data_IF_498594027322
#
_entry.id   IF_498594027322
#
_cell.length_a   1.000
_cell.length_b   1.000
_cell.length_c   1.000
_cell.angle_alpha   90.00
_cell.angle_beta   90.00
_cell.angle_gamma   90.00
#
_symmetry.space_group_name_H-M   'P 1'
#
loop_
_entity.id
_entity.type
_entity.pdbx_description
1 polymer ?
#
# COMPACT_ATOMS: atom_id res chain seq x y z
N UNK A 1 16.96 -8.37 -25.17
CA UNK A 1 15.97 -9.59 -25.50
C UNK A 1 15.16 -9.29 -24.59
N UNK A 2 14.01 -8.49 -25.35
CA UNK A 2 12.80 -8.54 -24.46
C UNK A 2 11.87 -9.51 -24.31
N UNK A 3 11.83 -9.90 -23.36
CA UNK A 3 10.92 -11.16 -22.73
C UNK A 3 9.29 -10.49 -22.68
N UNK A 4 8.73 -9.81 -23.66
CA UNK A 4 7.57 -9.71 -23.66
C UNK A 4 6.25 -10.72 -22.24
N UNK A 5 6.47 -10.10 -20.98
CA UNK A 5 5.64 -11.28 -20.46
C UNK A 5 4.57 -11.56 -21.43
N UNK A 6 3.93 -12.66 -21.85
CA UNK A 6 2.68 -12.98 -22.57
C UNK A 6 1.64 -12.58 -21.82
N UNK A 7 0.64 -12.00 -22.90
CA UNK A 7 -0.94 -11.85 -22.39
C UNK A 7 -1.29 -12.87 -21.85
N UNK A 8 -0.92 -13.89 -21.60
CA UNK A 8 -1.33 -15.13 -20.62
C UNK A 8 -1.06 -15.33 -19.51
N UNK A 9 -0.55 -14.08 -18.96
CA UNK A 9 0.56 -14.09 -17.69
C UNK A 9 -0.94 -13.12 -16.51
N UNK A 10 -1.47 -11.88 -17.58
CA UNK A 10 -2.55 -11.01 -17.34
C UNK A 10 -3.84 -12.06 -17.20
N UNK A 11 -4.28 -12.88 -17.99
CA UNK A 11 -5.50 -13.68 -17.92
C UNK A 11 -4.95 -14.96 -16.52
N UNK A 12 -4.05 -14.95 -16.45
CA UNK A 12 -4.18 -16.28 -15.49
C UNK A 12 -4.17 -15.18 -13.59
N UNK A 13 -3.63 -13.93 -13.99
CA UNK A 13 -3.72 -13.60 -12.91
C UNK A 13 -5.03 -13.18 -12.43
N UNK A 14 -6.05 -12.91 -13.58
CA UNK A 14 -7.36 -12.87 -13.83
C UNK A 14 -8.43 -13.01 -13.24
N UNK A 15 -8.03 -14.81 -14.08
CA UNK A 15 -9.00 -16.32 -13.40
C UNK A 15 -8.60 -16.32 -12.11
N UNK A 16 -7.19 -16.49 -11.44
CA UNK A 16 -7.14 -16.61 -10.27
C UNK A 16 -7.78 -15.64 -9.50
N UNK A 17 -8.07 -14.82 -9.35
CA UNK A 17 -8.77 -13.73 -8.86
C UNK A 17 -10.03 -13.74 -9.14
N UNK A 18 -10.51 -13.98 -10.08
CA UNK A 18 -12.31 -14.68 -9.74
C UNK A 18 -12.22 -16.15 -9.17
N UNK A 19 -11.19 -16.53 -9.24
CA UNK A 19 -11.62 -18.36 -8.59
C UNK A 19 -11.35 -17.80 -7.15
N UNK A 20 -10.22 -16.80 -6.72
CA UNK A 20 -10.07 -16.77 -4.92
C UNK A 20 -11.77 -15.96 -4.68
N UNK A 21 -12.38 -15.32 -5.58
CA UNK A 21 -13.22 -14.72 -5.64
C UNK A 21 -14.64 -15.35 -4.90
N UNK A 22 -14.69 -16.60 -6.06
CA UNK A 22 -15.60 -17.55 -5.89
C UNK A 22 -15.64 -18.42 -4.93
N UNK A 23 -14.56 -18.92 -4.62
CA UNK A 23 -14.01 -19.45 -3.42
C UNK A 23 -14.79 -18.97 -2.31
N UNK A 24 -14.08 -17.73 -1.91
CA UNK A 24 -14.77 -16.72 -1.08
C UNK A 24 -16.30 -16.73 -0.93
N UNK A 25 -17.33 -16.35 -2.08
CA UNK A 25 -18.36 -16.63 -1.68
C UNK A 25 -19.21 -17.94 -1.18
N UNK A 26 -18.31 -19.24 -1.67
CA UNK A 26 -18.67 -20.39 -1.35
C UNK A 26 -18.06 -21.03 0.48
N UNK A 27 -17.12 -20.66 0.79
CA UNK A 27 -16.73 -20.00 2.01
C UNK A 27 -18.01 -19.82 2.42
N UNK A 28 -18.18 -18.49 2.58
CA UNK A 28 -19.43 -17.76 3.48
C UNK A 28 -21.24 -18.64 2.93
N UNK A 29 -21.48 -19.23 2.03
CA UNK A 29 -22.52 -19.65 1.76
C UNK A 29 -22.50 -20.75 2.80
N UNK A 30 -21.57 -21.75 2.90
CA UNK A 30 -20.77 -23.04 4.22
C UNK A 30 -21.31 -22.16 5.03
N UNK A 31 -20.40 -21.04 5.49
CA UNK A 31 -20.01 -20.77 7.31
C UNK A 31 -21.50 -20.30 7.70
N UNK A 32 -22.24 -19.40 6.93
CA UNK A 32 -23.42 -19.11 7.08
C UNK A 32 -24.75 -20.38 7.10
N UNK A 33 -24.45 -21.07 5.75
CA UNK A 33 -25.62 -22.04 5.59
C UNK A 33 -25.55 -23.20 7.16
N UNK A 34 -24.42 -23.79 7.74
CA UNK A 34 -24.20 -24.27 8.92
C UNK A 34 -24.79 -23.80 10.29
N UNK A 35 -24.52 -21.99 10.20
CA UNK A 35 -25.74 -21.33 10.94
C UNK A 35 -26.88 -21.26 11.18
N UNK A 36 -27.44 -21.13 10.32
CA UNK A 36 -29.11 -21.07 9.45
C UNK A 36 -29.98 -22.22 9.29
N UNK A 37 -28.71 -23.02 8.47
CA UNK A 37 -30.20 -24.39 8.12
C UNK A 37 -30.46 -24.97 9.58
N UNK A 38 -31.91 -25.13 9.79
CA UNK A 38 -32.76 -25.87 10.40
C UNK A 38 -32.52 -27.26 10.39
N UNK A 39 -32.33 -27.99 11.79
CA UNK A 39 -32.16 -29.94 11.39
C UNK A 39 -32.88 -30.35 10.73
N UNK A 40 -34.13 -29.68 10.55
CA UNK A 40 -35.33 -30.79 9.51
C UNK A 40 -35.19 -30.47 8.29
N UNK A 41 -34.06 -29.20 8.09
CA UNK A 41 -34.02 -29.02 6.99
C UNK A 41 -32.38 -29.60 6.80
N UNK A 42 -31.55 -30.35 6.95
CA UNK A 42 -30.20 -31.10 7.11
C UNK A 42 -30.57 -32.24 7.26
N UNK A 43 -31.62 -32.66 8.05
CA UNK A 43 -31.99 -34.17 8.11
C UNK A 43 -32.75 -34.51 6.73
N UNK A 44 -33.53 -33.63 5.62
CA UNK A 44 -34.32 -33.65 4.26
C UNK A 44 -33.06 -33.92 3.36
N UNK A 45 -31.75 -33.02 4.02
CA UNK A 45 -30.76 -32.71 3.15
C UNK A 45 -30.25 -34.32 3.08
N UNK A 46 -29.88 -34.85 4.07
CA UNK A 46 -28.83 -35.86 4.30
C UNK A 46 -29.60 -37.24 4.51
N UNK A 47 -30.71 -37.54 4.29
CA UNK A 47 -31.93 -38.32 3.92
C UNK A 47 -31.73 -39.34 5.54
N UNK A 48 -31.85 -38.64 6.62
CA UNK A 48 -31.84 -38.32 7.79
C UNK A 48 -32.84 -37.63 8.81
N UNK A 49 -34.07 -38.03 8.70
CA UNK A 49 -35.25 -37.28 9.36
C UNK A 49 -35.07 -37.15 10.56
N UNK A 50 -34.30 -38.39 11.31
CA UNK A 50 -34.32 -38.37 12.81
C UNK A 50 -33.03 -37.93 13.31
N UNK A 51 -32.00 -37.42 12.04
CA UNK A 51 -30.70 -37.29 12.87
C UNK A 51 -30.47 -36.75 14.18
N UNK A 52 -29.82 -37.14 15.26
CA UNK A 52 -30.13 -36.78 16.70
C UNK A 52 -29.06 -35.19 16.27
N UNK A 53 -29.31 -34.39 17.93
CA UNK A 53 -28.95 -33.11 18.03
C UNK A 53 -27.18 -32.99 17.99
N UNK A 54 -26.49 -34.19 18.85
CA UNK A 54 -25.40 -34.54 18.92
C UNK A 54 -24.72 -34.52 16.98
N UNK A 55 -25.12 -35.12 16.51
CA UNK A 55 -24.89 -35.08 14.57
C UNK A 55 -24.91 -33.63 14.24
N UNK A 56 -26.14 -33.24 14.25
CA UNK A 56 -26.69 -32.17 13.87
C UNK A 56 -25.19 -30.97 14.45
N UNK A 57 -25.23 -30.86 15.76
CA UNK A 57 -24.10 -30.06 15.91
C UNK A 57 -22.31 -30.20 15.10
N UNK A 58 -22.51 -31.53 15.19
CA UNK A 58 -21.04 -31.53 14.95
C UNK A 58 -21.32 -31.60 13.59
N UNK A 59 -22.02 -31.61 12.37
CA UNK A 59 -22.36 -31.10 11.30
C UNK A 59 -21.86 -29.81 10.56
N UNK A 60 -22.74 -29.14 11.79
CA UNK A 60 -22.77 -27.80 11.83
C UNK A 60 -21.51 -27.19 11.20
N UNK A 61 -20.89 -27.67 12.64
CA UNK A 61 -19.22 -27.23 13.53
C UNK A 61 -18.42 -27.60 12.07
N UNK A 62 -18.48 -28.61 11.89
CA UNK A 62 -17.45 -29.23 10.62
C UNK A 62 -17.82 -28.40 9.08
N UNK A 63 -18.71 -28.05 8.88
CA UNK A 63 -19.52 -27.50 7.70
C UNK A 63 -19.12 -25.97 8.04
N UNK A 64 -18.79 -25.32 9.09
CA UNK A 64 -18.57 -23.68 9.76
C UNK A 64 -16.98 -24.14 9.53
N UNK A 65 -16.43 -24.81 10.46
CA UNK A 65 -14.88 -24.82 9.93
C UNK A 65 -14.22 -25.09 8.41
N UNK A 66 -14.98 -25.96 7.59
CA UNK A 66 -14.86 -26.37 6.18
C UNK A 66 -14.40 -24.48 5.71
N UNK A 67 -15.92 -24.07 5.71
CA UNK A 67 -16.55 -22.66 5.08
C UNK A 67 -15.37 -21.53 5.19
N UNK A 68 -15.04 -21.85 6.56
CA UNK A 68 -13.64 -20.61 7.17
C UNK A 68 -12.58 -21.22 6.55
N UNK A 69 -12.00 -22.58 5.91
CA UNK A 69 -10.72 -22.81 5.21
C UNK A 69 -11.04 -22.70 4.00
N UNK A 70 -12.20 -22.59 3.19
CA UNK A 70 -12.58 -22.48 1.77
C UNK A 70 -12.35 -20.87 1.69
N UNK A 71 -12.97 -20.41 2.78
CA UNK A 71 -12.82 -18.52 2.98
C UNK A 71 -11.11 -18.03 2.43
N UNK A 72 -10.67 -18.87 3.51
CA UNK A 72 -9.12 -18.16 3.56
C UNK A 72 -8.27 -18.95 2.45
N UNK A 73 -8.57 -19.80 1.81
CA UNK A 73 -7.71 -20.44 0.52
C UNK A 73 -8.21 -19.12 -0.52
N UNK A 74 -9.79 -19.35 -0.74
CA UNK A 74 -9.93 -18.33 -1.99
C UNK A 74 -9.67 -16.94 -1.51
N UNK A 75 -9.30 -16.40 -0.26
CA UNK A 75 -8.18 -15.20 0.07
C UNK A 75 -7.13 -15.06 -0.22
N UNK A 76 -5.94 -15.93 -0.23
CA UNK A 76 -5.22 -15.97 -0.21
C UNK A 76 -4.87 -16.44 -2.13
N UNK A 77 -5.37 -17.13 -2.64
CA UNK A 77 -5.79 -16.55 -4.38
C UNK A 77 -6.17 -15.81 -4.51
N UNK A 78 -6.66 -14.98 -4.15
CA UNK A 78 -7.14 -14.06 -4.92
C UNK A 78 -6.22 -12.92 -4.67
N UNK A 79 -5.50 -12.24 -3.62
CA UNK A 79 -4.36 -11.85 -2.97
C UNK A 79 -3.05 -11.94 -4.50
N UNK A 80 -2.84 -13.57 -4.38
CA UNK A 80 -1.71 -13.83 -5.59
C UNK A 80 -2.55 -13.75 -7.07
N UNK A 81 -3.72 -13.70 -7.32
CA UNK A 81 -3.84 -13.33 -8.54
C UNK A 81 -3.49 -11.57 -9.03
N UNK A 82 -3.89 -10.85 -7.64
CA UNK A 82 -4.15 -9.52 -8.23
C UNK A 82 -2.19 -9.53 -8.41
N UNK A 83 -1.11 -9.68 -7.23
CA UNK A 83 -0.01 -9.81 -7.61
C UNK A 83 0.68 -10.03 -8.83
N UNK A 84 0.01 -11.14 -9.77
CA UNK A 84 0.37 -11.42 -11.11
C UNK A 84 -0.20 -10.72 -12.06
N UNK A 85 -1.12 -9.99 -12.04
CA UNK A 85 -1.56 -8.92 -12.86
C UNK A 85 -0.68 -7.59 -12.71
N UNK A 86 0.44 -7.71 -11.60
CA UNK A 86 0.80 -6.14 -11.97
C UNK A 86 1.64 -6.38 -12.97
N UNK A 87 2.39 -5.16 -13.53
CA UNK A 87 3.53 -5.22 -14.48
C UNK A 87 4.49 -5.06 -13.81
N UNK A 88 5.87 -5.93 -13.87
CA UNK A 88 7.27 -5.56 -13.72
C UNK A 88 7.53 -4.72 -15.04
N UNK A 89 8.42 -3.32 -14.12
CA UNK A 89 9.01 -1.95 -15.19
C UNK A 89 9.92 -3.40 -15.53
N UNK A 90 10.22 -3.61 -16.85
CA UNK A 90 11.26 -4.30 -17.67
C UNK A 90 12.61 -3.56 -17.33
N UNK A 91 12.47 -1.87 -18.31
CA UNK A 91 13.49 -1.27 -18.28
C UNK A 91 12.41 0.22 -17.49
N UNK A 92 13.89 0.95 -17.36
CA UNK A 92 13.47 2.52 -16.74
C UNK A 92 12.97 3.18 -17.64
N UNK A 93 14.13 2.87 -19.25
CA UNK A 93 13.66 3.36 -20.34
C UNK A 93 12.54 3.76 -20.72
N UNK A 94 11.39 2.76 -20.75
CA UNK A 94 10.30 2.67 -20.82
C UNK A 94 9.32 4.13 -20.27
N UNK A 95 9.99 4.66 -19.37
CA UNK A 95 9.26 5.88 -18.57
C UNK A 95 9.70 6.80 -19.24
N UNK A 96 10.45 7.14 -20.03
CA UNK A 96 11.14 8.36 -20.41
C UNK A 96 9.79 8.95 -21.51
N UNK A 97 9.51 9.92 -21.07
CA UNK A 97 8.51 10.95 -22.18
C UNK A 97 7.15 10.39 -20.69
N UNK A 98 6.95 9.68 -20.13
CA UNK A 98 5.54 8.98 -19.55
C UNK A 98 5.77 9.94 -18.24
N UNK A 99 4.75 10.44 -17.83
CA UNK A 99 4.00 11.01 -16.53
C UNK A 99 3.90 9.98 -15.30
N UNK A 100 5.28 9.54 -14.53
CA UNK A 100 5.46 8.94 -13.41
C UNK A 100 5.73 9.49 -12.30
N UNK A 101 5.23 8.85 -11.09
CA UNK A 101 5.59 9.59 -9.68
C UNK A 101 6.18 8.11 -9.48
N UNK A 102 7.67 8.81 -8.69
CA UNK A 102 8.11 7.69 -8.15
C UNK A 102 8.02 8.04 -6.55
N UNK A 103 8.33 6.20 -6.36
CA UNK A 103 7.96 6.19 -5.00
C UNK A 103 8.98 5.50 -4.41
N UNK A 104 9.85 6.55 -3.60
CA UNK A 104 10.79 6.39 -2.62
C UNK A 104 10.89 5.68 -1.40
N UNK A 105 11.53 4.03 -1.08
CA UNK A 105 11.13 4.15 0.22
C UNK A 105 11.91 3.11 1.23
N UNK A 106 12.27 2.79 2.41
CA UNK A 106 13.07 1.56 2.71
C UNK A 106 12.62 0.22 2.37
N UNK A 107 13.32 -0.60 2.01
CA UNK A 107 12.88 -1.97 2.51
C UNK A 107 12.14 -2.57 3.39
N UNK A 108 12.62 -2.18 4.65
CA UNK A 108 11.98 -2.41 6.33
C UNK A 108 10.26 -1.71 5.92
N UNK A 109 10.25 -0.57 6.10
CA UNK A 109 8.91 0.01 5.51
C UNK A 109 8.14 -0.26 4.31
N UNK A 110 8.24 -0.88 3.10
CA UNK A 110 7.85 -1.81 2.35
C UNK A 110 7.14 -3.04 3.07
N UNK A 111 7.99 -4.02 3.60
CA UNK A 111 7.15 -5.05 4.26
C UNK A 111 5.66 -4.17 5.34
N UNK A 112 6.09 -3.06 6.32
CA UNK A 112 5.62 -2.79 7.01
C UNK A 112 4.16 -2.41 6.68
N UNK A 113 3.98 -1.86 5.14
CA UNK A 113 3.34 -0.92 4.63
C UNK A 113 2.31 -2.18 3.90
N UNK A 114 3.18 -3.71 3.20
CA UNK A 114 2.38 -4.44 2.29
C UNK A 114 1.65 -5.47 3.20
N UNK A 115 1.45 -4.96 4.59
CA UNK A 115 0.56 -5.96 5.67
C UNK A 115 -0.32 -5.30 5.91
N UNK A 116 -1.78 -5.86 6.16
CA UNK A 116 -3.34 -5.30 5.96
C UNK A 116 -3.15 -4.41 7.84
N UNK A 117 -3.79 -3.70 8.07
CA UNK A 117 -3.73 -3.65 9.58
C UNK A 117 -5.02 -4.40 9.51
N UNK A 118 -4.79 -4.71 10.99
CA UNK A 118 -5.39 -5.55 12.05
C UNK A 118 -7.11 -4.94 12.31
N UNK A 119 -8.22 -5.94 11.56
CA UNK A 119 -9.69 -4.84 11.89
C UNK A 119 -10.00 -5.10 13.14
N UNK A 120 -10.27 -4.15 13.75
CA UNK A 120 -10.28 -4.11 15.03
C UNK A 120 -11.77 -5.54 15.87
N UNK A 121 -12.07 -5.82 16.61
CA UNK A 121 -12.84 -6.83 17.39
C UNK A 121 -14.01 -7.80 16.87
N UNK A 122 -14.13 -7.69 15.80
CA UNK A 122 -15.70 -8.25 15.43
C UNK A 122 -15.62 -9.39 14.54
N UNK A 123 -15.40 -10.91 14.30
CA UNK A 123 -15.15 -11.47 13.31
C UNK A 123 -16.09 -11.74 12.29
N UNK A 124 -17.36 -10.75 11.94
CA UNK A 124 -17.77 -10.59 10.87
C UNK A 124 -17.64 -9.30 10.18
N UNK A 125 -17.27 -8.92 10.71
CA UNK A 125 -16.43 -7.54 10.24
C UNK A 125 -14.83 -8.21 9.54
N UNK A 126 -13.91 -9.33 10.04
CA UNK A 126 -12.67 -9.25 9.42
C UNK A 126 -13.29 -10.48 8.20
N UNK A 127 -14.42 -10.75 7.98
CA UNK A 127 -14.47 -11.43 7.28
C UNK A 127 -15.10 -10.55 6.32
N UNK A 128 -15.93 -9.44 6.53
CA UNK A 128 -16.08 -8.51 5.36
C UNK A 128 -14.54 -7.87 5.27
N UNK A 129 -14.44 -7.02 6.06
CA UNK A 129 -12.64 -6.10 6.11
C UNK A 129 -11.72 -6.62 4.97
N UNK A 130 -11.19 -8.22 5.10
CA UNK A 130 -10.18 -8.94 3.96
C UNK A 130 -10.57 -7.79 2.41
N UNK A 131 -11.48 -6.89 2.69
CA UNK A 131 -11.55 -5.75 1.25
C UNK A 131 -10.52 -4.92 1.66
N UNK A 132 -10.13 -4.66 2.43
CA UNK A 132 -9.38 -2.94 2.63
C UNK A 132 -8.05 -3.25 1.97
N UNK A 133 -7.63 -2.40 1.45
CA UNK A 133 -6.41 -2.45 0.55
C UNK A 133 -5.16 -2.03 1.70
N UNK A 134 -3.82 -2.82 1.42
CA UNK A 134 -2.91 -2.39 2.11
C UNK A 134 -2.81 -1.06 2.53
N UNK A 135 -1.81 -0.47 3.26
CA UNK A 135 -1.63 0.59 3.35
C UNK A 135 -0.75 1.41 2.12
N UNK A 136 0.29 0.27 1.55
CA UNK A 136 0.63 0.46 0.09
C UNK A 136 0.06 0.68 -1.08
N UNK A 137 -1.51 -0.28 -1.03
CA UNK A 137 -2.32 0.06 -1.98
C UNK A 137 -3.35 1.23 -1.99
N UNK A 138 -3.37 1.73 -1.03
CA UNK A 138 -4.26 2.95 -0.70
C UNK A 138 -3.42 3.90 -1.43
N UNK A 139 -2.30 4.29 -0.71
CA UNK A 139 -1.27 5.24 -0.79
C UNK A 139 -1.02 5.61 -2.47
N UNK A 140 -0.93 3.83 -3.36
CA UNK A 140 -0.87 3.90 -4.73
C UNK A 140 -1.91 4.08 -5.30
N UNK A 141 -2.96 4.21 -5.14
CA UNK A 141 -4.53 4.17 -5.82
C UNK A 141 -3.80 5.69 -5.98
N UNK A 142 -4.04 6.68 -4.60
CA UNK A 142 -4.20 7.62 -4.40
C UNK A 142 -3.36 8.29 -5.27
N UNK A 143 -1.70 8.15 -5.27
CA UNK A 143 -0.74 8.59 -6.12
C UNK A 143 -0.93 8.53 -7.65
N UNK A 144 -1.66 7.45 -7.80
CA UNK A 144 -2.05 6.78 -9.55
C UNK A 144 -2.83 7.81 -10.22
N UNK A 145 -3.89 8.78 -9.50
CA UNK A 145 -4.33 9.51 -10.09
C UNK A 145 -3.62 10.66 -10.93
N UNK A 146 -1.91 10.86 -10.30
CA UNK A 146 -1.75 11.82 -11.07
C UNK A 146 -0.29 11.56 -11.75
N UNK A 147 -0.03 10.11 -12.22
CA UNK A 147 0.44 9.29 -12.98
C UNK A 147 1.13 8.38 -12.58
N UNK A 148 1.61 7.43 -13.51
CA UNK A 148 2.10 5.88 -13.26
C UNK A 148 3.07 5.85 -11.83
N UNK A 149 2.33 5.22 -10.32
CA UNK A 149 3.54 4.98 -9.42
C UNK A 149 4.73 3.97 -10.22
N UNK A 150 6.01 4.35 -9.87
CA UNK A 150 6.74 3.39 -9.98
C UNK A 150 7.68 3.68 -9.02
N UNK A 151 8.28 2.18 -8.94
CA UNK A 151 9.02 1.85 -7.20
C UNK A 151 10.17 1.11 -7.67
N UNK A 152 11.15 1.07 -6.73
CA UNK A 152 12.30 0.28 -7.20
C UNK A 152 12.36 -0.92 -5.66
N UNK A 153 12.22 -2.31 -6.50
CA UNK A 153 11.83 -3.33 -5.49
C UNK A 153 13.30 -4.47 -5.46
N UNK A 154 13.02 -4.85 -4.35
CA UNK A 154 14.25 -5.48 -3.54
C UNK A 154 15.16 -6.42 -4.76
N UNK A 155 16.04 -6.50 -4.63
CA UNK A 155 16.62 -7.38 -5.57
C UNK A 155 16.29 -8.93 -5.08
N UNK A 156 15.99 -9.91 -6.34
CA UNK A 156 15.77 -11.14 -5.72
C UNK A 156 14.27 -11.21 -5.09
N UNK A 157 13.86 -10.15 -5.09
CA UNK A 157 12.07 -10.21 -4.94
C UNK A 157 11.31 -11.07 -6.63
N UNK A 158 11.02 -12.43 -6.05
CA UNK A 158 9.64 -13.03 -6.84
C UNK A 158 8.74 -12.75 -7.20
N UNK A 159 8.09 -11.80 -6.63
CA UNK A 159 6.59 -11.95 -6.62
C UNK A 159 6.41 -10.23 -5.83
N UNK A 160 6.08 -9.03 -7.23
CA UNK A 160 6.08 -7.95 -6.15
C UNK A 160 4.48 -7.45 -5.51
N UNK A 161 4.55 -6.73 -4.25
CA UNK A 161 3.14 -6.66 -3.25
C UNK A 161 2.54 -6.06 -4.34
N UNK A 162 1.00 -5.81 -3.85
CA UNK A 162 0.13 -5.17 -4.96
C UNK A 162 0.06 -3.97 -4.76
N UNK A 163 0.13 -2.87 -6.07
CA UNK A 163 -0.33 -2.10 -6.62
C UNK A 163 0.51 -0.83 -7.27
N UNK A 164 1.81 -0.80 -7.04
CA UNK A 164 2.95 -0.33 -7.34
C UNK A 164 3.99 -0.91 -8.91
N UNK A 165 4.12 -0.42 -9.68
CA UNK A 165 5.07 -0.94 -10.71
C UNK A 165 6.40 -0.63 -10.47
N UNK A 166 6.83 -1.95 -10.10
CA UNK A 166 8.11 -2.55 -9.37
C UNK A 166 9.52 -2.41 -10.52
N UNK A 167 10.32 -1.32 -10.72
CA UNK A 167 11.45 -1.98 -11.41
C UNK A 167 12.53 -2.69 -10.44
N UNK A 168 13.61 -3.48 -11.54
CA UNK A 168 14.76 -3.57 -10.55
C UNK A 168 16.30 -3.01 -11.42
N UNK A 169 17.03 -2.69 -10.61
CA UNK A 169 18.29 -2.36 -10.45
C UNK A 169 19.25 -3.50 -10.44
N UNK A 170 19.95 -3.96 -11.70
CA UNK A 170 21.04 -5.23 -11.74
C UNK A 170 22.42 -4.41 -11.68
N UNK A 171 23.14 -4.51 -11.31
CA UNK A 171 24.58 -4.08 -10.80
C UNK A 171 25.17 -2.62 -10.11
N UNK A 172 26.65 -2.58 -10.25
CA UNK A 172 27.09 -1.28 -9.31
C UNK A 172 26.38 -0.07 -9.32
N UNK A 173 25.84 0.35 -10.75
CA UNK A 173 25.19 1.41 -11.03
C UNK A 173 24.03 2.11 -10.95
N UNK A 174 23.35 1.90 -9.44
CA UNK A 174 21.98 2.02 -8.98
C UNK A 174 21.71 3.21 -8.61
N UNK A 175 22.72 3.59 -8.32
CA UNK A 175 22.64 5.39 -7.82
C UNK A 175 22.62 6.08 -9.02
N UNK A 176 23.24 5.99 -10.40
CA UNK A 176 22.99 6.77 -10.90
C UNK A 176 21.44 6.51 -12.17
N UNK A 177 21.42 5.18 -11.77
CA UNK A 177 19.57 5.10 -12.14
C UNK A 177 18.75 5.87 -11.46
N UNK A 178 18.84 5.65 -9.89
CA UNK A 178 18.17 6.51 -9.10
C UNK A 178 18.13 8.11 -9.12
N UNK A 179 19.37 8.58 -9.81
CA UNK A 179 19.43 10.03 -9.87
C UNK A 179 18.73 10.20 -11.04
N UNK A 180 18.92 9.82 -11.92
CA UNK A 180 17.70 9.56 -13.38
C UNK A 180 16.41 9.94 -13.21
N UNK A 181 15.44 8.22 -12.53
CA UNK A 181 14.54 8.11 -12.55
C UNK A 181 14.00 9.47 -11.34
N UNK A 182 14.78 10.36 -10.49
CA UNK A 182 14.63 11.34 -9.53
C UNK A 182 14.24 12.96 -10.39
N UNK A 183 14.98 12.71 -11.65
CA UNK A 183 15.47 13.80 -12.05
C UNK A 183 13.99 14.01 -12.82
N UNK A 184 13.83 12.95 -13.96
CA UNK A 184 12.83 12.42 -14.90
C UNK A 184 11.16 12.72 -14.12
N UNK A 185 11.36 12.55 -12.93
CA UNK A 185 10.19 12.10 -12.13
C UNK A 185 8.77 13.46 -11.96
N UNK A 186 7.73 13.21 -12.99
CA UNK A 186 6.88 14.14 -12.15
C UNK A 186 6.55 14.21 -10.97
N UNK A 187 6.55 13.47 -10.10
CA UNK A 187 6.55 13.35 -8.68
C UNK A 187 7.44 12.71 -7.92
N UNK A 188 8.30 13.17 -6.99
CA UNK A 188 8.94 12.13 -6.30
C UNK A 188 8.18 11.90 -4.58
N UNK A 189 7.88 10.43 -4.07
CA UNK A 189 7.09 10.89 -3.11
C UNK A 189 8.30 9.86 -2.19
N UNK A 190 8.69 10.73 -1.27
CA UNK A 190 9.84 9.50 -0.36
C UNK A 190 9.12 8.86 1.02
N UNK A 191 9.34 8.18 1.56
CA UNK A 191 9.24 8.01 2.88
C UNK A 191 9.96 7.84 3.92
N UNK A 192 10.14 9.12 4.57
CA UNK A 192 11.55 9.35 5.72
C UNK A 192 11.63 8.71 6.81
N UNK A 193 12.32 7.25 6.59
CA UNK A 193 12.69 6.56 7.23
C UNK A 193 14.79 6.87 7.30
N UNK A 194 15.06 6.64 8.65
CA UNK A 194 16.69 6.58 8.95
C UNK A 194 17.53 5.90 8.42
N UNK A 195 17.33 5.17 7.33
CA UNK A 195 18.16 3.87 6.42
C UNK A 195 19.31 4.38 5.96
N UNK A 196 20.31 4.48 5.70
CA UNK A 196 21.47 5.02 4.74
C UNK A 196 21.19 5.36 3.72
N UNK A 197 20.77 4.32 2.91
CA UNK A 197 19.92 3.96 1.39
C UNK A 197 18.86 5.15 1.33
N UNK A 198 18.09 5.34 2.35
CA UNK A 198 16.86 6.61 2.29
C UNK A 198 17.23 7.99 2.02
N UNK A 199 18.20 7.40 3.61
CA UNK A 199 19.11 8.78 3.58
C UNK A 199 19.79 9.89 2.20
N UNK A 200 20.53 8.78 1.71
CA UNK A 200 21.11 8.91 0.69
C UNK A 200 20.16 9.23 -0.61
N UNK A 201 18.86 8.84 -0.32
CA UNK A 201 17.76 9.10 -1.78
C UNK A 201 16.93 10.38 -1.75
N UNK A 202 17.24 10.69 -0.30
CA UNK A 202 16.39 11.87 0.29
C UNK A 202 17.73 13.18 -0.58
N UNK A 203 18.82 13.47 -0.29
CA UNK A 203 19.88 13.85 -0.04
C UNK A 203 20.55 14.05 -1.71
N UNK A 204 20.20 13.06 -2.04
CA UNK A 204 20.71 12.92 -4.09
C UNK A 204 19.01 13.92 -4.57
N UNK A 205 18.24 13.79 -4.04
CA UNK A 205 16.65 14.16 -4.51
C UNK A 205 17.07 15.89 -4.39
N UNK A 206 17.62 16.22 -3.09
CA UNK A 206 17.64 17.89 -3.16
C UNK A 206 18.71 18.51 -4.08
N UNK A 207 19.74 17.32 -4.41
CA UNK A 207 21.00 17.80 -5.55
C UNK A 207 20.38 17.48 -7.18
N UNK A 208 19.19 16.79 -7.85
CA UNK A 208 18.89 16.17 -8.71
C UNK A 208 17.20 16.59 -9.20
N UNK A 209 16.57 16.79 -8.56
CA UNK A 209 15.19 17.22 -8.63
C UNK A 209 15.34 18.92 -9.27
N UNK A 210 14.33 18.62 -10.12
CA UNK A 210 14.31 20.08 -11.48
C UNK A 210 13.49 21.50 -10.47
N UNK A 211 12.49 20.96 -9.56
CA UNK A 211 11.89 21.56 -8.77
C UNK A 211 11.36 20.97 -6.98
N UNK A 212 11.33 22.09 -6.24
CA UNK A 212 11.31 21.39 -5.12
C UNK A 212 9.98 20.98 -5.06
N UNK A 213 8.57 21.34 -5.60
CA UNK A 213 7.33 21.50 -5.57
C UNK A 213 7.47 20.05 -5.98
N UNK A 214 8.27 19.05 -6.78
CA UNK A 214 7.66 17.90 -7.06
C UNK A 214 8.19 16.79 -5.84
N UNK A 215 8.96 17.48 -4.51
CA UNK A 215 9.28 16.49 -3.70
C UNK A 215 8.05 16.46 -2.58
N UNK A 216 7.73 15.17 -1.86
CA UNK A 216 6.71 14.96 -1.05
C UNK A 216 7.05 13.83 -0.27
N UNK A 217 7.45 14.60 1.15
CA UNK A 217 7.42 13.30 2.12
C UNK A 217 6.50 12.55 3.15
N UNK A 218 6.83 11.15 3.06
CA UNK A 218 5.95 10.89 4.12
C UNK A 218 6.63 10.50 5.49
N UNK A 219 6.35 10.56 6.90
CA UNK A 219 6.63 10.52 7.86
C UNK A 219 5.70 9.73 8.62
N UNK A 220 6.23 8.46 9.02
CA UNK A 220 5.15 7.51 9.80
C UNK A 220 5.24 7.40 11.00
N UNK A 221 6.48 7.84 11.91
CA UNK A 221 6.49 8.22 13.34
C UNK A 221 7.66 9.41 13.90
N UNK A 222 7.30 9.79 14.91
CA UNK A 222 7.87 10.97 15.06
C UNK A 222 9.95 10.80 15.59
N UNK A 223 10.08 9.18 16.40
CA UNK A 223 11.37 8.81 16.30
C UNK A 223 12.17 8.74 15.56
N UNK A 224 11.52 8.02 14.42
CA UNK A 224 12.30 7.65 13.13
C UNK A 224 12.33 8.69 11.79
N UNK A 225 11.17 9.58 11.87
CA UNK A 225 11.75 10.98 10.96
C UNK A 225 12.50 11.95 11.65
N UNK A 226 12.54 12.01 13.32
CA UNK A 226 13.64 12.40 13.98
C UNK A 226 15.24 11.81 13.54
N UNK A 227 15.73 10.77 13.54
CA UNK A 227 16.18 10.01 13.40
C UNK A 227 16.89 10.43 12.12
N UNK A 228 16.31 10.27 10.77
CA UNK A 228 16.04 11.06 9.37
C UNK A 228 16.93 12.24 9.32
N UNK A 229 16.01 13.08 9.83
CA UNK A 229 15.97 14.87 9.90
C UNK A 229 17.67 14.73 10.37
N UNK A 230 18.53 13.98 11.54
CA UNK A 230 20.14 14.21 11.63
C UNK A 230 20.44 13.55 10.92
N UNK A 231 20.09 12.37 10.34
CA UNK A 231 20.88 11.56 9.33
C UNK A 231 21.56 12.12 8.16
N UNK A 232 20.12 13.15 7.78
CA UNK A 232 20.17 13.95 6.46
C UNK A 232 20.97 15.07 6.58
N UNK A 233 20.82 15.63 7.84
CA UNK A 233 22.14 16.98 8.17
C UNK A 233 23.27 16.18 7.94
N UNK A 234 23.80 14.88 8.73
CA UNK A 234 24.91 13.89 8.19
C UNK A 234 25.36 14.37 6.92
N UNK A 235 24.41 13.28 6.44
CA UNK A 235 25.10 13.08 4.84
C UNK A 235 25.18 14.41 3.73
N UNK A 236 24.25 15.42 3.81
CA UNK A 236 24.32 16.44 3.07
C UNK A 236 25.84 17.10 3.28
N UNK A 237 26.10 17.20 4.71
CA UNK A 237 27.19 18.15 5.14
C UNK A 237 28.71 17.22 4.77
N UNK A 238 28.37 15.95 4.92
CA UNK A 238 29.50 15.17 4.15
C UNK A 238 29.64 14.94 2.78
N UNK A 239 28.47 15.05 2.04
CA UNK A 239 28.32 15.11 0.67
C UNK A 239 28.62 16.81 -0.25
N UNK A 240 29.17 17.74 0.92
CA UNK A 240 29.45 18.95 0.41
C UNK A 240 28.60 19.71 -0.84
N UNK A 241 27.44 19.00 -0.71
CA UNK A 241 25.86 19.64 -2.05
C UNK A 241 25.99 21.08 -1.66
N UNK A 242 26.25 21.87 -2.81
CA UNK A 242 25.35 23.31 -2.87
C UNK A 242 24.25 23.87 -2.85
N UNK A 243 23.63 22.93 -2.33
CA UNK A 243 22.17 22.94 -2.32
C UNK A 243 21.74 22.97 -0.95
N UNK A 244 21.06 24.35 -0.56
CA UNK A 244 20.81 24.54 1.09
C UNK A 244 19.64 23.45 1.35
N UNK A 245 19.88 23.14 2.36
CA UNK A 245 19.16 21.99 3.01
C UNK A 245 17.91 22.76 3.56
N UNK A 246 16.45 22.30 2.70
CA UNK A 246 14.93 22.52 3.46
C UNK A 246 14.85 22.36 4.74
N UNK A 247 13.73 23.42 5.31
CA UNK A 247 13.97 23.40 7.15
C UNK A 247 12.68 22.08 6.83
N UNK A 248 13.58 21.09 7.41
CA UNK A 248 12.56 20.21 8.24
C UNK A 248 11.85 20.23 9.37
N UNK A 249 10.83 20.60 9.60
CA UNK A 249 9.57 20.83 10.38
C UNK A 249 9.79 19.68 11.84
N UNK A 250 9.45 20.01 12.92
CA UNK A 250 9.18 19.41 13.81
C UNK A 250 7.61 19.31 13.40
N UNK A 251 7.28 17.62 13.77
CA UNK A 251 5.86 17.17 14.43
C UNK A 251 5.82 16.44 15.40
N UNK A 252 4.38 16.70 16.19
CA UNK A 252 4.22 16.47 17.12
C UNK A 252 3.70 14.66 16.99
N UNK A 253 4.17 13.88 18.28
CA UNK A 253 3.28 12.80 17.86
C UNK A 253 1.69 12.80 17.95
N UNK A 254 0.87 11.76 17.21
CA UNK A 254 -0.40 11.71 17.29
C UNK A 254 -0.92 11.33 18.85
N UNK A 255 -2.18 12.05 19.74
CA UNK A 255 -2.32 11.74 20.59
C UNK A 255 -2.33 10.36 20.52
N UNK A 256 -2.88 9.85 22.17
CA UNK A 256 -3.38 8.30 22.35
C UNK A 256 -4.59 7.90 22.13
N UNK A 257 -4.26 7.00 21.55
CA UNK A 257 -6.08 6.22 21.00
C UNK A 257 -6.27 6.97 19.89
N UNK A 258 -5.83 7.64 19.24
CA UNK A 258 -6.55 7.74 17.84
C UNK A 258 -5.82 6.23 16.86
N UNK A 259 -7.05 6.07 15.91
CA UNK A 259 -6.92 4.40 15.29
C UNK A 259 -5.62 4.72 13.74
N UNK A 260 -4.41 4.48 14.01
CA UNK A 260 -3.18 4.82 13.67
C UNK A 260 -3.02 3.94 12.49
N UNK A 261 -4.74 3.66 11.67
CA UNK A 261 -3.87 2.60 10.35
C UNK A 261 -4.46 3.56 9.22
N UNK A 262 -4.48 4.85 9.34
CA UNK A 262 -4.49 6.07 7.98
C UNK A 262 -2.85 5.62 7.40
N UNK A 263 -3.04 5.17 6.10
CA UNK A 263 -1.79 4.76 5.52
C UNK A 263 -0.76 5.86 5.24
N UNK A 264 -0.82 7.38 5.62
CA UNK A 264 -0.18 8.48 5.09
C UNK A 264 -0.40 9.11 6.67
N UNK A 265 0.40 9.33 7.62
CA UNK A 265 0.18 9.50 9.25
C UNK A 265 0.53 11.27 9.14
N UNK A 266 1.57 11.10 8.41
CA UNK A 266 1.91 13.14 7.85
C UNK A 266 2.83 13.17 6.32
N UNK A 267 2.36 14.22 5.72
CA UNK A 267 2.26 14.67 4.48
C UNK A 267 3.17 15.96 4.49
N UNK A 268 4.52 15.94 3.86
CA UNK A 268 5.31 17.34 4.11
C UNK A 268 6.10 17.37 2.38
N UNK A 269 5.40 18.81 1.85
CA UNK A 269 5.33 19.60 1.07
C UNK A 269 6.38 20.71 0.85
N UNK A 270 6.85 20.93 -0.05
CA UNK A 270 7.75 22.28 -0.58
C UNK A 270 7.12 23.05 -1.43
N UNK A 271 7.42 24.22 -1.16
CA UNK A 271 7.47 25.28 -2.26
C UNK A 271 8.24 25.64 -3.25
N UNK A 272 8.80 26.77 -4.19
CA UNK A 272 9.33 26.67 -4.76
C UNK A 272 11.08 27.14 -4.08
N UNK A 273 10.81 28.09 -2.98
CA UNK A 273 11.97 28.38 -1.91
C UNK A 273 12.39 27.02 -0.87
N UNK A 274 12.20 26.08 -0.84
CA UNK A 274 12.25 25.16 0.12
C UNK A 274 11.12 25.52 1.16
N UNK A 275 9.85 26.11 1.38
CA UNK A 275 9.28 25.96 2.64
C UNK A 275 8.45 25.03 3.04
N UNK A 276 8.48 24.22 4.07
CA UNK A 276 8.24 23.49 4.19
C UNK A 276 6.27 23.63 4.48
N UNK A 277 5.51 22.73 4.21
CA UNK A 277 3.83 22.69 4.69
C UNK A 277 3.67 21.23 5.10
N UNK A 278 3.21 21.11 6.68
CA UNK A 278 2.74 20.31 7.36
C UNK A 278 1.39 19.35 6.98
N UNK A 279 1.47 18.56 6.27
CA UNK A 279 -0.50 18.30 6.72
C UNK A 279 -0.73 16.92 7.35
N UNK A 280 -1.11 17.01 8.88
CA UNK A 280 -1.40 15.88 9.26
C UNK A 280 -2.29 15.03 9.10
N UNK A 281 -2.54 14.50 8.91
CA UNK A 281 -3.83 13.29 8.75
C UNK A 281 -3.92 12.55 9.79
N UNK A 282 -5.19 12.91 10.52
CA UNK A 282 -6.14 12.56 11.43
C UNK A 282 -7.12 11.82 11.62
N UNK A 283 -6.58 10.23 11.89
CA UNK A 283 -7.76 9.05 11.73
C UNK A 283 -8.86 9.95 12.08
N UNK A 284 -9.96 9.04 11.61
CA UNK A 284 -11.32 9.46 12.17
C UNK A 284 -11.51 8.53 13.15
N UNK A 285 -11.69 9.11 14.51
CA UNK A 285 -11.94 8.88 15.65
C UNK A 285 -12.67 7.52 15.92
N UNK A 286 -12.77 6.65 16.08
CA UNK A 286 -13.03 5.01 16.54
C UNK A 286 -14.80 4.92 16.58
N UNK A 287 -15.18 5.74 17.21
CA UNK A 287 -16.48 6.04 17.58
C UNK A 287 -17.26 6.95 16.73
N UNK A 288 -16.82 7.64 15.89
CA UNK A 288 -17.68 8.06 14.96
C UNK A 288 -18.53 6.92 13.74
N UNK A 289 -20.32 6.90 13.76
CA UNK A 289 -20.75 6.39 12.91
C UNK A 289 -20.82 6.93 11.33
N UNK A 290 -19.46 6.58 10.57
CA UNK A 290 -19.27 6.99 9.83
C UNK A 290 -18.81 5.69 8.51
N UNK A 291 -19.86 5.10 7.00
CA UNK A 291 -18.94 4.20 6.33
C UNK A 291 -17.94 4.81 6.32
N UNK A 292 -17.18 3.04 5.78
CA UNK A 292 -15.68 3.02 5.62
C UNK A 292 -15.59 4.02 4.54
N UNK A 293 -16.27 4.51 3.49
CA UNK A 293 -16.56 4.89 1.97
C UNK A 293 -16.86 6.59 2.34
N UNK A 294 -17.11 6.68 3.42
CA UNK A 294 -17.64 8.17 3.54
C UNK A 294 -15.93 8.70 4.40
N UNK A 295 -15.29 7.89 5.37
CA UNK A 295 -13.68 7.94 5.68
C UNK A 295 -13.27 7.72 4.66
N UNK A 296 -12.65 7.01 3.65
CA UNK A 296 -12.13 7.15 2.72
C UNK A 296 -12.07 8.63 1.66
N UNK A 297 -13.39 8.88 1.10
CA UNK A 297 -13.67 9.74 0.59
C UNK A 297 -12.99 11.37 0.99
N UNK A 298 -13.23 11.20 3.01
CA UNK A 298 -12.40 12.96 3.36
C UNK A 298 -10.83 12.81 3.43
N UNK A 299 -9.81 11.81 3.55
CA UNK A 299 -8.73 11.64 3.07
C UNK A 299 -8.30 11.52 2.33
N UNK A 300 -9.04 11.35 0.92
CA UNK A 300 -8.87 11.72 -0.61
C UNK A 300 -8.94 12.84 -0.17
N UNK A 301 -9.77 14.00 -0.54
CA UNK A 301 -10.21 15.12 -0.13
C UNK A 301 -9.04 16.12 0.54
N UNK A 302 -8.99 15.79 1.76
CA UNK A 302 -7.58 16.49 2.54
C UNK A 302 -5.93 16.06 1.65
N UNK A 303 -6.10 15.07 1.26
CA UNK A 303 -4.92 14.84 0.83
C UNK A 303 -4.64 15.87 -1.01
N UNK A 304 -5.67 15.70 -2.02
CA UNK A 304 -6.06 16.42 -2.83
C UNK A 304 -5.74 17.87 -2.39
N UNK A 305 -6.43 18.72 -1.59
CA UNK A 305 -6.17 20.03 -1.08
C UNK A 305 -4.82 19.88 -0.83
N UNK A 306 -3.66 18.75 -0.03
CA UNK A 306 -2.38 19.28 0.26
C UNK A 306 -1.38 19.09 -0.60
N UNK A 307 -1.96 18.72 -1.89
CA UNK A 307 -1.17 18.42 -2.98
C UNK A 307 -1.82 19.59 -4.24
N UNK A 308 -2.38 20.01 -4.31
CA UNK A 308 -3.18 20.87 -5.35
C UNK A 308 -1.87 21.64 -5.61
N UNK A 309 -1.03 22.19 -5.48
CA UNK A 309 -0.12 23.27 -5.53
C UNK A 309 1.17 22.25 -6.26
N UNK A 310 1.18 21.28 -5.98
CA UNK A 310 2.38 20.08 -6.30
C UNK A 310 2.16 19.32 -7.82
N UNK A 311 0.75 19.17 -7.83
CA UNK A 311 0.05 18.30 -9.44
C UNK A 311 0.18 19.38 -10.24
N UNK A 312 -0.13 20.54 -10.18
CA UNK A 312 -0.98 21.33 -11.24
C UNK A 312 0.68 22.06 -11.89
N UNK A 313 1.90 21.45 -11.72
CA UNK A 313 3.60 21.71 -12.28
C UNK A 313 2.74 21.54 -14.05
N UNK A 314 2.99 22.84 -14.65
CA UNK A 314 2.94 22.55 -16.24
C UNK A 314 4.25 21.39 -16.57
N UNK A 315 4.29 20.91 -17.84
CA UNK A 315 5.16 19.99 -18.41
C UNK A 315 6.49 20.90 -19.05
#
# INVERSE_FOLDING_TARGET
>A
MERRLSVRHLTAGTVLAIIGWALRAVGVVLFSGALVLPRQALGLLLEDPDMGWAATILLKIGAGVVGVVVFEIGHLTAVWGKRFRTRPVTSFDTLSGTRYVLYLRSFKTDTALATSPDPPGNPLKILLSRRGLTREEHLIRYFGRHGKVVTIGRPGERVPPLGAQRGYITGPDWQTTVSQLIRDAHLVVLSATPTPGTVWEFVETLHVIRSPRRLVLLAHGTADYTAFRDAVKAEHSARAIPTTLPRLPHYDPLPPNVDADHPVPVLITFDYGWQPTVKQFHPIRKNVPRTIRQRARIADNDLDDALRHQIRLPD
#
